data_IF_185881873794
#
_entry.id   IF_185881873794
#
_cell.length_a   1.000
_cell.length_b   1.000
_cell.length_c   1.000
_cell.angle_alpha   90.00
_cell.angle_beta   90.00
_cell.angle_gamma   90.00
#
_symmetry.space_group_name_H-M   'P 1'
#
loop_
_entity.id
_entity.type
_entity.pdbx_description
1 polymer ?
#
# COMPACT_ATOMS: atom_id res chain seq x y z
N UNK A 1 20.19 11.89 -5.81
CA UNK A 1 18.62 12.23 -5.04
C UNK A 1 17.89 12.52 -6.17
N UNK A 2 17.18 11.41 -6.52
CA UNK A 2 16.42 11.30 -7.53
C UNK A 2 14.92 11.84 -7.32
N UNK A 3 14.61 13.02 -7.74
CA UNK A 3 13.22 13.49 -7.77
C UNK A 3 12.02 12.92 -8.38
N UNK A 4 11.44 11.71 -7.40
CA UNK A 4 10.70 11.08 -8.27
C UNK A 4 8.98 12.25 -8.85
N UNK A 5 9.67 12.63 -10.21
CA UNK A 5 8.91 13.45 -10.52
C UNK A 5 7.95 12.86 -11.59
N UNK A 6 6.77 13.08 -11.24
CA UNK A 6 5.49 12.24 -11.89
C UNK A 6 5.61 13.16 -13.04
N UNK A 7 5.69 12.11 -14.51
CA UNK A 7 5.11 12.56 -15.41
C UNK A 7 3.95 12.65 -15.88
N UNK A 8 3.18 13.91 -16.07
CA UNK A 8 1.93 13.82 -16.86
C UNK A 8 1.89 13.19 -18.29
N UNK A 9 1.30 12.29 -18.85
CA UNK A 9 0.61 11.91 -19.61
C UNK A 9 -1.00 11.73 -20.27
N UNK A 10 -1.14 12.08 -21.03
CA UNK A 10 -2.90 11.47 -21.67
C UNK A 10 -2.80 10.41 -22.09
N UNK A 11 -3.61 9.93 -21.86
CA UNK A 11 -4.17 8.81 -22.47
C UNK A 11 -5.88 8.47 -22.60
N UNK A 12 -6.03 7.87 -23.78
CA UNK A 12 -7.61 7.78 -24.01
C UNK A 12 -7.89 6.72 -23.54
N UNK A 13 -9.33 6.79 -22.75
CA UNK A 13 -10.67 5.39 -22.03
C UNK A 13 -11.61 5.76 -23.00
N UNK A 14 -12.03 4.63 -23.32
CA UNK A 14 -13.20 4.56 -23.35
C UNK A 14 -14.49 4.94 -22.27
N UNK A 15 -15.32 4.55 -22.40
CA UNK A 15 -16.70 5.53 -21.09
C UNK A 15 -16.74 3.91 -20.68
N UNK A 16 -16.53 2.66 -20.33
CA UNK A 16 -16.79 1.58 -19.58
C UNK A 16 -15.61 1.81 -18.65
N UNK A 17 -14.27 1.75 -19.21
CA UNK A 17 -13.01 1.78 -18.22
C UNK A 17 -13.05 3.14 -17.44
N UNK A 18 -13.48 4.63 -17.91
CA UNK A 18 -13.63 5.50 -17.33
C UNK A 18 -15.12 5.21 -16.07
N UNK A 19 -16.48 4.81 -16.51
CA UNK A 19 -16.79 4.75 -15.19
C UNK A 19 -16.76 3.68 -14.39
N UNK A 20 -15.96 2.57 -14.50
CA UNK A 20 -14.79 1.53 -13.23
C UNK A 20 -14.04 2.15 -12.68
N UNK A 21 -13.47 3.03 -13.18
CA UNK A 21 -12.44 4.10 -12.46
C UNK A 21 -13.11 4.92 -11.48
N UNK A 22 -14.41 5.70 -12.40
CA UNK A 22 -15.18 6.24 -11.40
C UNK A 22 -15.85 5.93 -10.12
N UNK A 23 -16.64 4.72 -9.95
CA UNK A 23 -16.77 3.88 -8.98
C UNK A 23 -15.67 2.94 -8.34
N UNK A 24 -14.50 3.00 -8.55
CA UNK A 24 -13.87 2.28 -7.68
C UNK A 24 -13.12 3.66 -7.12
N UNK A 25 -12.80 4.98 -7.53
CA UNK A 25 -12.75 6.25 -6.91
C UNK A 25 -13.84 6.51 -5.77
N UNK A 26 -14.79 6.65 -6.05
CA UNK A 26 -16.00 6.38 -4.89
C UNK A 26 -16.01 5.35 -3.69
N UNK A 27 -15.24 4.37 -3.94
CA UNK A 27 -15.50 3.12 -3.18
C UNK A 27 -13.74 3.35 -2.40
N UNK A 28 -12.91 3.61 -2.89
CA UNK A 28 -11.58 3.59 -2.66
C UNK A 28 -10.54 5.33 -1.83
N UNK A 29 -11.53 5.79 -2.11
CA UNK A 29 -11.36 7.38 -1.90
C UNK A 29 -9.91 7.56 -3.14
N UNK A 30 -9.47 6.89 -3.50
CA UNK A 30 -8.15 7.01 -4.74
C UNK A 30 -8.19 7.48 -5.59
N UNK A 31 -7.24 8.75 -6.42
CA UNK A 31 -7.78 9.16 -7.64
C UNK A 31 -7.59 8.57 -8.71
N UNK A 32 -8.62 8.93 -9.63
CA UNK A 32 -8.06 7.81 -11.34
C UNK A 32 -6.60 8.01 -11.57
N UNK A 33 -5.88 8.89 -11.35
CA UNK A 33 -4.62 8.81 -11.56
C UNK A 33 -3.73 7.66 -11.00
N UNK A 34 -4.24 7.69 -9.78
CA UNK A 34 -3.35 6.54 -8.70
C UNK A 34 -3.84 5.35 -9.23
N UNK A 35 -5.43 4.90 -9.47
CA UNK A 35 -5.93 3.82 -9.93
C UNK A 35 -5.28 3.16 -11.02
N UNK A 36 -5.14 4.43 -12.07
CA UNK A 36 -4.08 3.55 -13.11
C UNK A 36 -2.82 3.30 -13.21
N UNK A 37 -1.80 3.95 -12.13
CA UNK A 37 -0.63 3.43 -11.44
C UNK A 37 -0.48 2.33 -10.62
N UNK A 38 -1.65 1.91 -10.06
CA UNK A 38 -1.85 1.03 -9.42
C UNK A 38 -2.17 -0.10 -10.20
N UNK A 39 -2.79 -0.35 -11.16
CA UNK A 39 -3.23 -1.08 -12.34
C UNK A 39 -2.09 -1.70 -12.99
N UNK A 40 -1.44 -0.45 -13.52
CA UNK A 40 0.22 -0.37 -14.44
C UNK A 40 1.13 -0.73 -13.44
N UNK A 41 1.06 -0.37 -12.38
CA UNK A 41 1.96 -1.54 -11.40
C UNK A 41 2.15 -3.16 -11.20
N UNK A 42 0.55 -3.42 -11.15
CA UNK A 42 -0.07 -4.56 -10.60
C UNK A 42 0.25 -5.48 -11.83
N UNK A 43 -0.26 -5.05 -12.72
CA UNK A 43 0.25 -6.05 -14.26
C UNK A 43 1.75 -6.40 -15.13
N UNK A 44 2.69 -4.65 -14.65
CA UNK A 44 3.59 -4.61 -15.17
C UNK A 44 5.09 -4.43 -14.50
N UNK A 45 4.48 -4.32 -12.72
CA UNK A 45 5.70 -4.00 -11.75
C UNK A 45 5.37 -5.94 -11.47
N UNK A 46 5.61 -6.70 -11.83
CA UNK A 46 5.66 -8.07 -11.54
C UNK A 46 6.98 -8.49 -10.36
N UNK A 47 6.60 -8.18 -9.10
CA UNK A 47 7.64 -8.65 -8.16
C UNK A 47 7.67 -10.40 -9.12
N UNK A 48 8.57 -11.02 -9.76
CA UNK A 48 8.62 -11.88 -10.26
C UNK A 48 8.25 -12.83 -8.78
N UNK A 49 8.00 -14.28 -9.02
CA UNK A 49 7.86 -15.45 -7.66
C UNK A 49 9.16 -15.19 -7.31
N UNK A 50 10.28 -14.82 -7.94
CA UNK A 50 12.00 -14.94 -7.04
C UNK A 50 11.79 -13.64 -6.84
N UNK A 51 11.49 -12.56 -7.12
CA UNK A 51 11.29 -11.34 -5.89
C UNK A 51 10.46 -11.29 -4.78
N UNK A 52 9.66 -11.76 -5.09
CA UNK A 52 8.59 -12.31 -3.32
C UNK A 52 9.50 -12.75 -2.26
N UNK A 53 9.75 -14.03 -3.32
CA UNK A 53 10.74 -15.03 -2.48
C UNK A 53 12.10 -14.28 -1.79
N UNK A 54 12.41 -13.45 -2.29
CA UNK A 54 13.88 -12.48 -1.94
C UNK A 54 13.72 -11.48 -1.01
N UNK A 55 12.28 -10.49 -1.11
CA UNK A 55 12.18 -10.72 -0.11
C UNK A 55 11.51 -10.70 1.25
N UNK A 56 10.98 -12.15 0.87
CA UNK A 56 10.42 -12.71 2.27
C UNK A 56 12.01 -13.26 2.73
N UNK A 57 12.96 -13.88 2.04
CA UNK A 57 14.45 -14.46 2.30
C UNK A 57 15.31 -13.20 3.51
N UNK A 58 15.18 -12.17 2.09
CA UNK A 58 15.47 -10.88 3.18
C UNK A 58 15.07 -9.93 4.58
N UNK A 59 13.68 -10.45 4.75
CA UNK A 59 13.02 -10.16 5.67
C UNK A 59 13.17 -11.21 6.80
N UNK A 60 13.17 -12.28 6.17
CA UNK A 60 13.64 -13.90 7.47
C UNK A 60 14.29 -13.33 8.93
N UNK A 61 14.33 -13.96 9.80
CA UNK A 61 14.80 -13.33 11.16
C UNK A 61 15.36 -11.56 12.08
N UNK A 62 14.79 -10.84 10.49
CA UNK A 62 14.42 -9.01 11.17
C UNK A 62 13.97 -8.87 12.66
N UNK A 63 13.20 -9.90 12.96
CA UNK A 63 12.69 -9.87 14.26
C UNK A 63 13.47 -10.87 15.32
N UNK A 64 14.57 -11.27 15.25
CA UNK A 64 15.35 -12.28 15.93
C UNK A 64 16.02 -11.49 17.21
N UNK A 65 16.86 -10.46 17.18
CA UNK A 65 17.11 -9.81 17.78
C UNK A 65 16.66 -8.55 18.57
N UNK A 66 14.87 -8.68 17.86
CA UNK A 66 14.46 -7.44 18.74
C UNK A 66 13.83 -8.24 20.03
N UNK A 67 13.90 -7.20 20.97
CA UNK A 67 12.99 -7.45 22.58
C UNK A 67 11.53 -6.67 22.63
N UNK A 68 10.66 -7.63 22.78
CA UNK A 68 9.44 -6.62 22.80
C UNK A 68 8.19 -7.74 22.27
N UNK A 69 7.02 -7.34 22.22
CA UNK A 69 6.13 -8.13 21.79
C UNK A 69 5.80 -7.64 20.44
N UNK A 70 4.36 -8.07 19.85
CA UNK A 70 4.04 -7.22 18.35
C UNK A 70 3.33 -5.67 18.64
N UNK A 71 2.69 -5.79 20.11
CA UNK A 71 1.79 -5.05 20.24
C UNK A 71 2.60 -3.71 21.17
N UNK A 72 4.00 -4.27 21.55
CA UNK A 72 4.54 -2.81 21.90
C UNK A 72 5.30 -1.97 20.78
N UNK A 73 5.41 -3.11 19.80
CA UNK A 73 6.20 -2.74 18.29
C UNK A 73 5.60 -1.66 18.19
N UNK A 74 4.37 -1.74 17.84
CA UNK A 74 2.86 -1.26 17.05
C UNK A 74 2.52 0.21 18.12
N UNK A 75 2.70 -0.06 19.56
CA UNK A 75 2.42 1.50 20.44
C UNK A 75 3.57 1.87 20.48
N UNK A 76 4.95 1.90 20.23
CA UNK A 76 5.97 2.59 19.77
C UNK A 76 5.68 3.05 18.22
N UNK A 77 5.12 3.09 17.08
CA UNK A 77 5.22 3.06 15.95
C UNK A 77 4.19 4.19 15.64
N UNK A 78 2.88 3.55 16.47
CA UNK A 78 1.65 4.64 16.83
C UNK A 78 1.00 4.75 18.20
N UNK A 79 1.86 5.47 18.77
CA UNK A 79 1.32 6.37 20.07
C UNK A 79 0.01 6.98 20.10
N UNK A 80 -0.46 6.17 21.21
CA UNK A 80 -1.98 6.21 21.63
C UNK A 80 -3.20 5.48 20.24
N UNK A 81 -2.39 4.51 19.88
CA UNK A 81 -3.46 3.37 19.32
C UNK A 81 -4.34 2.78 19.91
N UNK A 82 -3.55 1.65 20.84
CA UNK A 82 -4.75 1.19 21.97
C UNK A 82 -5.49 2.09 22.72
N UNK A 83 -5.33 3.53 22.41
CA UNK A 83 -6.50 4.45 23.49
C UNK A 83 -7.57 4.63 22.75
N UNK A 84 -6.99 4.36 21.07
CA UNK A 84 -8.50 5.29 20.46
C UNK A 84 -8.93 3.77 20.17
N UNK A 85 -8.36 2.92 19.85
CA UNK A 85 -9.19 1.59 20.06
C UNK A 85 -10.35 1.14 21.15
N UNK A 86 -9.86 1.43 22.07
CA UNK A 86 -10.74 1.39 23.46
C UNK A 86 -11.84 2.44 23.30
N UNK A 87 -11.56 3.63 22.50
CA UNK A 87 -12.90 4.17 22.13
C UNK A 87 -13.67 4.12 21.39
N UNK A 88 -13.34 3.11 20.71
CA UNK A 88 -14.39 2.61 19.54
C UNK A 88 -14.86 1.17 19.83
N UNK A 89 -14.27 1.09 21.13
CA UNK A 89 -14.89 -0.52 21.53
C UNK A 89 -14.02 -1.87 21.04
N UNK A 90 -12.97 -1.91 20.24
CA UNK A 90 -12.74 -2.26 19.02
C UNK A 90 -11.41 -3.53 20.11
N UNK A 91 -11.20 -3.08 21.58
CA UNK A 91 -9.96 -3.95 22.02
C UNK A 91 -10.98 -4.51 23.36
#
# INVERSE_FOLDING_TARGET
>A
MYSDVVQRTQIYLDDEVSDLLAEMSARTGASRSELIRRAVRAQYHGESPEGRLGALRASAGMWRDRSGTGAEYVEELRTGLDDRLAQVRLK
#
